data_IF_292586126671
#
_entry.id   IF_292586126671
#
_cell.length_a   1.000
_cell.length_b   1.000
_cell.length_c   1.000
_cell.angle_alpha   90.00
_cell.angle_beta   90.00
_cell.angle_gamma   90.00
#
_symmetry.space_group_name_H-M   'P 1'
#
loop_
_entity.id
_entity.type
_entity.pdbx_description
1 polymer ?
#
# COMPACT_ATOMS: atom_id res chain seq x y z
N UNK A 1 -6.61 -15.54 33.12
CA UNK A 1 -5.98 -14.19 33.07
C UNK A 1 -5.80 -14.34 31.58
N UNK A 2 -7.00 -13.56 30.89
CA UNK A 2 -7.09 -13.32 29.16
C UNK A 2 -6.34 -11.91 29.10
N UNK A 3 -5.29 -11.63 28.47
CA UNK A 3 -4.92 -10.27 28.00
C UNK A 3 -5.58 -9.96 27.13
N UNK A 4 -6.55 -8.96 27.51
CA UNK A 4 -6.97 -8.06 26.81
C UNK A 4 -6.36 -6.84 26.43
N UNK A 5 -5.33 -7.11 25.49
CA UNK A 5 -5.23 -5.36 24.82
C UNK A 5 -5.79 -5.60 23.17
N UNK A 6 -6.70 -5.17 23.27
CA UNK A 6 -7.58 -3.90 22.70
C UNK A 6 -6.50 -2.83 21.99
N UNK A 7 -5.55 -3.51 20.70
CA UNK A 7 -4.43 -2.27 20.38
C UNK A 7 -5.89 -1.63 19.13
N UNK A 8 -5.71 -0.17 19.90
CA UNK A 8 -6.48 0.62 19.18
C UNK A 8 -5.89 0.61 17.39
N UNK A 9 -7.18 0.65 17.00
CA UNK A 9 -6.84 0.71 15.30
C UNK A 9 -6.21 2.00 15.01
N UNK A 10 -5.03 2.12 14.65
CA UNK A 10 -4.26 3.54 14.27
C UNK A 10 -4.83 3.18 12.93
N UNK A 11 -5.29 3.82 12.43
CA UNK A 11 -5.27 4.57 10.79
C UNK A 11 -4.34 4.49 10.35
N UNK A 12 -4.36 3.60 9.45
CA UNK A 12 -2.59 2.81 8.63
C UNK A 12 -2.89 4.12 7.91
N UNK A 13 -1.99 5.05 7.46
CA UNK A 13 -1.60 5.55 6.76
C UNK A 13 -0.47 5.44 5.33
N UNK A 14 -0.87 5.35 4.19
CA UNK A 14 0.20 4.79 3.30
C UNK A 14 0.76 5.70 3.28
N UNK A 15 2.08 5.53 2.86
CA UNK A 15 3.18 6.47 1.95
C UNK A 15 3.08 6.24 0.50
N UNK A 16 3.22 7.41 0.28
CA UNK A 16 2.71 7.20 -1.99
C UNK A 16 3.89 7.42 -2.54
N UNK A 17 4.55 7.40 -3.80
CA UNK A 17 4.82 7.98 -5.01
C UNK A 17 6.45 8.33 -4.40
N UNK A 18 6.69 9.12 -3.61
CA UNK A 18 8.24 10.18 -3.50
C UNK A 18 8.19 10.06 -2.54
N UNK A 19 7.13 9.45 -1.21
CA UNK A 19 7.66 9.07 0.17
C UNK A 19 7.96 8.20 0.31
N UNK A 20 8.01 7.19 -0.89
CA UNK A 20 9.02 6.04 -0.78
C UNK A 20 10.35 6.04 -1.11
N UNK A 21 11.36 6.30 -0.06
CA UNK A 21 12.46 6.95 -0.51
C UNK A 21 13.26 5.05 -0.38
N UNK A 22 12.75 3.93 -0.09
CA UNK A 22 13.52 2.62 -0.02
C UNK A 22 14.00 2.45 -1.82
N UNK A 23 15.43 2.00 -1.70
CA UNK A 23 16.14 1.77 -2.01
C UNK A 23 15.67 -0.07 -3.36
N UNK A 24 15.27 -0.80 -2.65
CA UNK A 24 14.56 -1.64 -3.17
C UNK A 24 13.02 -2.20 -2.55
N UNK A 25 12.12 -2.59 -3.09
CA UNK A 25 10.76 -2.97 -2.98
C UNK A 25 10.47 -3.98 -3.91
N UNK A 26 9.58 -4.73 -3.09
CA UNK A 26 9.24 -6.02 -3.79
C UNK A 26 7.64 -5.06 -4.49
N UNK A 27 7.68 -4.81 -5.52
CA UNK A 27 6.31 -4.24 -6.74
C UNK A 27 5.31 -5.06 -6.70
N UNK A 28 3.84 -5.23 -6.45
CA UNK A 28 2.64 -6.09 -6.96
C UNK A 28 2.21 -4.79 -7.65
N UNK A 29 2.03 -5.28 -8.89
CA UNK A 29 0.76 -4.59 -9.70
C UNK A 29 -0.48 -4.46 -10.04
N UNK A 30 -1.20 -3.51 -9.87
CA UNK A 30 -3.10 -3.10 -10.00
C UNK A 30 -3.58 -4.80 -9.68
N UNK A 31 -3.37 -5.43 -10.50
CA UNK A 31 -4.00 -7.17 -11.13
C UNK A 31 -3.85 -8.29 -10.04
N UNK A 32 -2.63 -7.65 -9.21
CA UNK A 32 -2.34 -8.73 -8.11
C UNK A 32 -0.49 -9.80 -8.67
N UNK A 33 -0.38 -9.28 -10.19
CA UNK A 33 0.68 -9.69 -10.24
C UNK A 33 2.14 -9.42 -9.68
N UNK A 34 3.12 -10.40 -9.15
CA UNK A 34 4.34 -10.09 -8.69
C UNK A 34 5.46 -9.23 -9.58
N UNK A 35 5.61 -8.46 -9.68
CA UNK A 35 6.73 -7.77 -10.63
C UNK A 35 7.85 -7.89 -10.14
N UNK A 36 8.17 -8.73 -8.96
CA UNK A 36 9.33 -9.01 -8.49
C UNK A 36 10.11 -8.17 -7.21
N UNK A 37 11.57 -7.63 -7.46
CA UNK A 37 12.08 -7.28 -6.25
C UNK A 37 12.76 -6.04 -7.14
N UNK A 38 12.24 -4.83 -7.05
CA UNK A 38 12.51 -3.78 -7.84
C UNK A 38 13.04 -2.47 -7.55
N UNK A 39 13.67 -1.59 -7.88
CA UNK A 39 14.05 -0.10 -7.74
C UNK A 39 12.82 0.42 -7.17
N UNK A 40 13.13 1.47 -6.42
CA UNK A 40 12.19 2.09 -5.77
C UNK A 40 11.94 3.50 -7.03
N UNK A 41 12.75 3.48 -7.93
CA UNK A 41 12.80 4.90 -9.22
C UNK A 41 12.45 3.94 -10.36
N UNK A 42 12.74 2.29 -10.64
CA UNK A 42 11.63 1.68 -11.64
C UNK A 42 10.04 1.75 -11.31
N UNK A 43 9.92 1.24 -10.05
CA UNK A 43 8.67 0.96 -9.27
C UNK A 43 7.71 2.30 -9.92
N UNK A 44 8.42 3.94 -9.61
CA UNK A 44 7.68 4.84 -9.56
C UNK A 44 7.52 5.15 -11.37
N UNK A 45 8.51 5.08 -11.97
CA UNK A 45 8.12 4.58 -13.37
C UNK A 45 7.40 4.25 -13.79
N UNK A 46 6.69 2.79 -13.42
CA UNK A 46 6.06 1.70 -14.15
C UNK A 46 4.49 2.58 -13.69
N UNK A 47 4.69 3.16 -12.49
CA UNK A 47 3.36 3.88 -11.77
C UNK A 47 3.03 5.02 -12.25
N UNK A 48 3.98 5.36 -13.21
CA UNK A 48 3.80 6.69 -13.62
C UNK A 48 3.12 6.38 -15.47
N UNK A 49 4.19 5.40 -15.70
CA UNK A 49 4.09 4.65 -17.23
C UNK A 49 1.93 4.37 -17.27
N UNK A 50 2.07 3.65 -15.93
CA UNK A 50 0.17 2.85 -15.70
C UNK A 50 -0.35 4.20 -15.27
N UNK A 51 -0.48 5.39 -15.54
CA UNK A 51 -1.41 6.37 -14.53
C UNK A 51 -1.80 5.98 -13.33
N UNK A 52 -0.95 4.64 -12.77
CA UNK A 52 -1.10 4.52 -11.42
C UNK A 52 -0.62 4.80 -10.07
N UNK A 53 -1.15 4.92 -8.85
CA UNK A 53 -0.29 5.52 -7.72
C UNK A 53 0.46 4.48 -6.97
N UNK A 54 2.00 4.83 -6.28
CA UNK A 54 2.39 3.52 -5.98
C UNK A 54 2.13 3.89 -4.78
N UNK A 55 1.68 2.75 -4.24
CA UNK A 55 1.10 2.67 -2.50
C UNK A 55 2.39 1.53 -1.63
N UNK A 56 2.77 2.17 -0.37
CA UNK A 56 3.63 1.39 0.46
C UNK A 56 2.16 0.93 1.26
N UNK A 57 2.01 -1.01 1.17
CA UNK A 57 1.26 -2.04 1.90
C UNK A 57 1.86 -1.99 3.02
N UNK A 58 3.20 -3.09 3.31
CA UNK A 58 3.74 -3.64 4.18
C UNK A 58 5.56 -2.97 4.27
N UNK A 59 5.50 -1.57 4.85
CA UNK A 59 6.66 -1.29 5.83
C UNK A 59 7.58 -2.24 6.77
N UNK A 60 6.78 -2.63 6.64
CA UNK A 60 7.65 -3.97 7.72
C UNK A 60 8.60 -5.36 7.20
N UNK A 61 8.03 -5.52 5.82
CA UNK A 61 8.60 -6.22 5.23
C UNK A 61 10.11 -6.15 4.63
N UNK A 62 10.77 -7.37 4.16
CA UNK A 62 12.15 -6.96 3.94
C UNK A 62 12.22 -7.76 2.73
N UNK A 63 12.48 -7.17 1.88
CA UNK A 63 12.41 -5.98 1.16
C UNK A 63 10.97 -5.26 1.25
N UNK A 64 10.61 -4.07 1.53
CA UNK A 64 9.23 -3.31 2.08
C UNK A 64 8.16 -3.65 0.60
N UNK A 65 7.14 -4.07 0.85
CA UNK A 65 5.82 -3.85 0.03
C UNK A 65 5.41 -3.25 -0.80
N UNK A 66 5.54 -2.80 -1.97
CA UNK A 66 4.73 -1.53 -2.61
C UNK A 66 3.79 -2.44 -3.83
N UNK A 67 2.46 -2.11 -4.42
CA UNK A 67 1.55 -2.06 -4.89
C UNK A 67 1.25 -1.19 -5.62
N UNK A 68 0.68 -1.17 -6.80
CA UNK A 68 0.48 -0.07 -8.04
C UNK A 68 -1.36 0.07 -7.65
N UNK A 69 -1.49 0.90 -7.60
CA UNK A 69 -3.10 0.95 -7.33
C UNK A 69 -3.53 2.40 -7.50
N UNK A 70 -5.08 2.91 -7.75
CA UNK A 70 -5.29 4.19 -7.57
C UNK A 70 -5.99 4.25 -6.00
N UNK A 71 -5.18 5.24 -5.20
CA UNK A 71 -5.36 5.66 -3.92
C UNK A 71 -6.79 6.42 -3.54
N UNK A 72 -7.05 7.31 -4.57
CA UNK A 72 -8.41 7.81 -4.52
C UNK A 72 -9.39 7.29 -4.63
N UNK A 73 -9.48 6.15 -5.35
CA UNK A 73 -10.70 4.85 -5.69
C UNK A 73 -10.14 4.41 -4.13
N UNK A 74 -9.19 3.55 -3.74
CA UNK A 74 -8.95 2.82 -2.41
C UNK A 74 -9.63 3.59 -1.71
N UNK A 75 -9.20 4.64 -0.81
CA UNK A 75 -10.22 4.99 0.18
C UNK A 75 -11.17 5.52 0.04
N UNK A 76 -11.45 5.90 -1.09
CA UNK A 76 -13.27 5.62 -1.09
C UNK A 76 -13.94 4.69 -0.63
N UNK A 77 -13.27 3.60 -1.63
CA UNK A 77 -13.99 2.04 -1.30
C UNK A 77 -13.67 1.17 0.21
N UNK A 78 -12.89 1.56 0.91
CA UNK A 78 -12.18 1.64 2.34
C UNK A 78 -13.26 2.26 3.15
N UNK A 79 -13.58 3.60 3.08
CA UNK A 79 -14.79 4.40 3.53
C UNK A 79 -15.90 3.91 3.08
N UNK A 80 -16.63 3.43 2.66
CA UNK A 80 -17.39 3.04 2.21
C UNK A 80 -17.79 1.77 2.85
N UNK A 81 -16.41 1.07 2.85
CA UNK A 81 -17.10 -0.51 3.41
C UNK A 81 -16.84 -0.19 4.72
N UNK A 82 -16.10 0.15 5.40
CA UNK A 82 -16.18 0.35 7.03
C UNK A 82 -17.31 1.03 7.18
N UNK A 83 -17.84 2.02 6.86
CA UNK A 83 -19.33 2.88 6.99
C UNK A 83 -20.51 1.76 7.11
N UNK A 84 -20.67 0.47 5.82
CA UNK A 84 -21.29 -0.61 5.84
C UNK A 84 -21.28 -1.75 6.74
N UNK A 85 -19.83 -1.76 7.45
CA UNK A 85 -19.72 -2.74 8.45
C UNK A 85 -20.06 -2.48 9.79
N UNK A 86 -20.02 -1.21 10.07
CA UNK A 86 -20.91 -0.49 10.92
C UNK A 86 -22.00 -0.33 11.58
N UNK A 87 -23.30 -0.38 10.30
CA UNK A 87 -24.57 -0.47 10.45
C UNK A 87 -24.92 -2.11 10.49
#
# INVERSE_FOLDING_TARGET
MLDWRCFGISKVQHQLNEEITDKEIRLIGENGEQLGIVSGEEALRTAEEQGLDLVKISPQATPPVCKLMNYGKYKFEQSKREKEARK
#
